data_IF_055828471949
#
_entry.id   IF_055828471949
#
_cell.length_a   1.000
_cell.length_b   1.000
_cell.length_c   1.000
_cell.angle_alpha   90.00
_cell.angle_beta   90.00
_cell.angle_gamma   90.00
#
_symmetry.space_group_name_H-M   'P 1'
#
loop_
_entity.id
_entity.type
_entity.pdbx_description
1 polymer ?
#
# COMPACT_ATOMS: atom_id res chain seq x y z
N UNK A 1 15.13 -4.09 -1.09
CA UNK A 1 14.41 -4.39 0.01
C UNK A 1 13.19 -4.31 -0.30
N UNK A 2 11.69 -5.44 0.34
CA UNK A 2 11.00 -5.24 0.45
C UNK A 2 9.90 -3.61 0.87
N UNK A 3 9.06 -3.40 0.81
CA UNK A 3 8.30 -2.38 1.10
C UNK A 3 8.10 -1.98 2.43
N UNK A 4 7.98 -3.40 3.42
CA UNK A 4 7.60 -3.17 4.61
C UNK A 4 8.79 -2.44 5.34
N UNK A 5 9.94 -3.72 5.07
CA UNK A 5 11.79 -2.73 5.37
C UNK A 5 12.07 -1.48 5.37
N UNK A 6 11.50 -0.14 4.77
CA UNK A 6 11.56 1.14 4.46
C UNK A 6 11.35 1.92 5.41
N UNK A 7 10.20 1.78 5.96
CA UNK A 7 10.14 2.24 7.29
C UNK A 7 11.28 2.24 8.46
N UNK A 8 11.30 1.00 8.76
CA UNK A 8 12.60 0.78 9.80
C UNK A 8 13.85 0.45 9.13
N UNK A 9 14.22 0.85 7.88
CA UNK A 9 15.23 1.02 7.22
C UNK A 9 15.68 2.71 7.34
N UNK A 10 15.06 3.61 7.09
CA UNK A 10 15.14 5.47 7.51
C UNK A 10 15.52 5.34 9.10
N UNK A 11 14.90 4.11 9.95
CA UNK A 11 14.98 4.56 11.54
C UNK A 11 15.78 4.34 11.75
N UNK A 12 16.83 3.56 11.57
CA UNK A 12 18.02 2.79 11.67
C UNK A 12 18.93 3.15 11.20
N UNK A 13 18.67 4.51 10.25
CA UNK A 13 19.66 4.73 9.25
C UNK A 13 20.39 4.00 7.91
N UNK A 14 19.36 2.83 7.87
CA UNK A 14 20.60 2.24 6.84
C UNK A 14 20.09 2.82 5.35
N UNK A 15 19.08 3.89 5.27
CA UNK A 15 19.00 4.65 4.61
C UNK A 15 18.58 5.79 4.27
N UNK A 16 18.57 7.02 3.98
CA UNK A 16 18.36 8.32 4.08
C UNK A 16 17.08 8.69 3.82
N UNK A 17 16.34 8.23 2.93
CA UNK A 17 15.37 8.54 2.26
C UNK A 17 14.56 7.27 1.76
N UNK A 18 13.08 7.81 1.66
CA UNK A 18 12.07 6.80 0.97
C UNK A 18 11.69 7.39 -0.36
N UNK A 19 12.21 6.98 -1.61
CA UNK A 19 11.50 7.32 -2.86
C UNK A 19 10.65 6.47 -3.53
N UNK A 20 9.27 5.92 -2.80
CA UNK A 20 8.09 4.83 -2.93
C UNK A 20 6.87 5.48 -2.95
N UNK A 21 6.03 4.86 -3.67
CA UNK A 21 4.94 5.53 -3.90
C UNK A 21 3.81 5.31 -2.22
N UNK A 22 4.47 5.90 -1.37
CA UNK A 22 4.26 5.62 0.41
C UNK A 22 3.55 6.84 0.65
N UNK A 23 1.77 6.13 0.99
CA UNK A 23 1.26 7.77 1.96
C UNK A 23 1.69 7.98 3.12
N UNK A 24 1.42 9.20 3.45
CA UNK A 24 1.60 9.85 4.35
C UNK A 24 0.36 9.39 5.54
N UNK A 25 0.26 8.29 6.09
CA UNK A 25 -0.64 8.35 6.86
C UNK A 25 -0.45 8.65 8.36
N UNK A 26 -1.46 9.35 9.43
CA UNK A 26 -1.37 9.26 10.94
C UNK A 26 -0.01 9.07 11.98
N UNK A 27 -0.16 7.50 11.38
CA UNK A 27 0.74 6.65 12.14
C UNK A 27 1.93 6.95 11.70
N UNK A 28 2.19 6.69 10.57
CA UNK A 28 3.79 7.05 9.89
C UNK A 28 4.39 8.64 9.80
N UNK A 29 3.53 9.61 9.77
CA UNK A 29 3.57 11.06 10.21
C UNK A 29 4.67 11.17 11.77
N UNK A 30 4.34 10.40 12.72
CA UNK A 30 4.15 10.36 13.93
C UNK A 30 5.84 9.94 14.07
N UNK A 31 6.68 9.17 13.19
CA UNK A 31 7.99 8.41 12.94
C UNK A 31 8.88 9.06 11.73
N UNK A 32 8.10 9.80 11.14
CA UNK A 32 8.96 10.15 9.69
C UNK A 32 8.55 11.57 9.20
N UNK A 33 9.05 12.17 8.84
CA UNK A 33 8.83 13.66 8.03
C UNK A 33 8.46 12.80 6.65
N UNK A 34 7.96 13.78 5.84
CA UNK A 34 7.11 13.40 4.76
C UNK A 34 7.56 14.38 3.33
N UNK A 35 8.05 14.62 2.46
CA UNK A 35 7.85 15.75 1.32
C UNK A 35 6.63 16.06 1.27
N UNK A 36 6.73 17.26 0.72
CA UNK A 36 5.45 17.66 0.02
C UNK A 36 4.44 16.56 -1.31
N UNK A 37 3.29 16.57 -1.32
CA UNK A 37 2.58 15.34 -1.84
C UNK A 37 2.54 15.61 -3.41
N UNK A 38 3.41 14.61 -3.80
CA UNK A 38 3.74 15.00 -5.41
C UNK A 38 2.75 14.06 -6.70
N UNK A 39 2.13 13.09 -5.67
CA UNK A 39 0.82 12.44 -6.57
C UNK A 39 -0.18 11.86 -5.69
N UNK A 40 -1.18 12.59 -5.70
CA UNK A 40 -2.69 12.74 -5.56
C UNK A 40 -3.67 11.96 -6.45
N UNK A 41 -3.47 11.13 -6.93
CA UNK A 41 -4.78 10.37 -7.81
C UNK A 41 -5.20 9.10 -6.66
N UNK A 42 -5.80 9.35 -5.74
CA UNK A 42 -7.10 9.36 -5.69
C UNK A 42 -7.78 7.88 -5.22
N UNK A 43 -6.58 6.68 -5.23
CA UNK A 43 -7.23 5.54 -4.43
C UNK A 43 -6.13 4.43 -5.27
N UNK A 44 -6.82 3.04 -4.64
CA UNK A 44 -6.09 1.78 -4.84
C UNK A 44 -7.05 0.78 -5.88
N UNK A 45 -6.51 0.43 -7.04
CA UNK A 45 -7.57 0.19 -7.71
C UNK A 45 -6.78 -1.65 -7.71
N UNK A 46 -8.31 -2.42 -7.60
CA UNK A 46 -7.96 -3.84 -7.89
C UNK A 46 -7.91 -4.35 -9.40
N UNK A 47 -6.50 -4.73 -10.23
CA UNK A 47 -6.32 -5.62 -10.93
C UNK A 47 -6.89 -7.16 -10.71
N UNK A 48 -7.71 -7.90 -12.06
CA UNK A 48 -8.22 -8.71 -12.55
C UNK A 48 -7.56 -9.00 -13.40
N UNK A 49 -7.51 -10.30 -13.68
CA UNK A 49 -7.31 -11.11 -15.32
C UNK A 49 -8.03 -10.27 -16.54
N UNK A 50 -7.98 -10.49 -17.15
CA UNK A 50 -8.27 -9.69 -18.78
C UNK A 50 -9.66 -10.57 -19.36
N UNK A 51 -9.76 -12.14 -18.97
CA UNK A 51 -10.79 -12.69 -18.95
C UNK A 51 -11.66 -12.94 -18.02
N UNK A 52 -11.34 -12.11 -17.09
CA UNK A 52 -12.53 -12.24 -15.75
C UNK A 52 -13.55 -11.92 -16.02
N UNK A 53 -14.96 -12.04 -15.73
CA UNK A 53 -16.18 -11.73 -15.83
C UNK A 53 -17.11 -12.17 -14.28
N UNK A 54 -16.32 -12.19 -12.95
CA UNK A 54 -16.85 -12.36 -11.95
C UNK A 54 -16.22 -11.82 -10.73
N UNK A 55 -15.67 -10.88 -11.23
CA UNK A 55 -15.05 -9.14 -10.03
C UNK A 55 -14.86 -8.50 -10.97
N UNK A 56 -16.51 -7.53 -10.40
CA UNK A 56 -16.88 -6.10 -10.66
C UNK A 56 -16.53 -5.13 -9.89
N UNK A 57 -16.40 -5.55 -8.58
CA UNK A 57 -16.10 -4.39 -7.25
C UNK A 57 -15.66 -5.80 -5.95
N UNK A 58 -15.17 -5.06 -4.99
CA UNK A 58 -14.72 -5.65 -3.79
C UNK A 58 -15.43 -6.71 -2.82
N UNK A 59 -16.69 -6.46 -2.82
CA UNK A 59 -17.55 -7.83 -2.12
C UNK A 59 -17.74 -9.11 -2.85
N UNK A 60 -17.74 -8.82 -4.11
CA UNK A 60 -17.36 -10.49 -4.82
C UNK A 60 -15.79 -11.01 -4.60
N UNK A 61 -14.62 -10.09 -4.24
CA UNK A 61 -13.82 -10.77 -3.52
C UNK A 61 -13.98 -11.70 -2.06
N UNK A 62 -14.83 -11.66 -1.71
CA UNK A 62 -15.14 -12.33 -0.43
C UNK A 62 -14.97 -14.14 -0.70
N UNK A 63 -14.67 -14.58 0.40
CA UNK A 63 -13.72 -15.75 0.17
C UNK A 63 -12.70 -16.12 -0.88
N UNK A 64 -12.44 -15.16 -1.71
CA UNK A 64 -11.09 -15.60 -2.50
C UNK A 64 -9.59 -15.16 -2.32
N UNK A 65 -8.80 -15.83 -2.34
CA UNK A 65 -7.36 -15.27 -2.47
C UNK A 65 -7.19 -13.86 -3.20
N UNK A 66 -6.63 -12.83 -2.42
CA UNK A 66 -6.00 -11.87 -2.81
C UNK A 66 -4.93 -11.33 -2.30
N UNK A 67 -4.53 -10.99 -3.48
CA UNK A 67 -2.33 -10.68 -3.65
C UNK A 67 -2.76 -8.88 -3.62
N UNK A 68 -1.38 -8.68 -2.05
CA UNK A 68 -1.41 -7.55 -2.25
C UNK A 68 0.43 -7.41 -1.50
N UNK A 69 0.64 -5.95 -1.62
CA UNK A 69 2.14 -5.47 -0.97
C UNK A 69 1.91 -5.10 0.31
N UNK A 70 3.00 -6.40 0.88
CA UNK A 70 2.95 -5.95 2.35
C UNK A 70 3.25 -4.81 2.68
N UNK A 71 3.11 -4.41 3.78
CA UNK A 71 3.55 -3.01 4.33
C UNK A 71 2.63 -1.63 3.80
N UNK A 72 1.68 -1.77 2.69
CA UNK A 72 1.19 -0.72 1.81
C UNK A 72 -0.04 -0.95 2.35
N UNK A 73 -0.98 0.54 2.32
CA UNK A 73 -2.55 0.60 2.80
C UNK A 73 -3.51 -0.50 2.15
N UNK A 74 -3.37 -1.02 1.34
CA UNK A 74 -4.36 -2.65 0.36
C UNK A 74 -4.19 -3.24 1.29
N UNK A 75 -3.10 -3.93 2.38
CA UNK A 75 -3.36 -5.00 3.00
C UNK A 75 -4.35 -4.98 4.16
N UNK A 76 -4.60 -3.34 4.40
CA UNK A 76 -5.71 -3.20 5.69
C UNK A 76 -6.83 -3.43 5.03
N UNK A 77 -7.24 -2.71 3.23
CA UNK A 77 -8.46 -2.94 2.98
C UNK A 77 -8.54 -4.54 2.45
N UNK A 78 -7.65 -5.29 2.16
CA UNK A 78 -7.75 -6.66 1.71
C UNK A 78 -8.26 -7.61 2.95
N UNK A 79 -7.65 -6.82 4.19
CA UNK A 79 -8.14 -8.00 5.50
C UNK A 79 -9.69 -7.18 5.75
N UNK A 80 -10.18 -6.40 5.24
CA UNK A 80 -11.64 -6.02 5.90
C UNK A 80 -12.92 -6.61 4.53
N UNK A 81 -12.02 -7.55 3.59
CA UNK A 81 -13.38 -8.49 2.73
C UNK A 81 -13.57 -9.32 2.92
#
# INVERSE_FOLDING_TARGET
>A
MGFDALIPAVQSGDIDMIAAGINATPEREKVLDFSDVYFDQGGFITVVRKDNTTIHNMDELAGKTVGVQIGTIPVEMAQKI
#
